data_IF_019282705285
#
_entry.id   IF_019282705285
#
_cell.length_a   1.000
_cell.length_b   1.000
_cell.length_c   1.000
_cell.angle_alpha   90.00
_cell.angle_beta   90.00
_cell.angle_gamma   90.00
#
_symmetry.space_group_name_H-M   'P 1'
#
loop_
_entity.id
_entity.type
_entity.pdbx_description
1 polymer ?
#
# COMPACT_ATOMS: atom_id res chain seq x y z
N UNK A 1 29.53 0.13 11.80
CA UNK A 1 28.55 0.41 12.31
C UNK A 1 26.92 -0.05 11.85
N UNK A 2 26.33 -0.83 12.94
CA UNK A 2 25.63 -1.63 12.09
C UNK A 2 24.10 -0.94 12.10
N UNK A 3 23.68 -0.96 10.57
CA UNK A 3 22.57 -0.73 10.06
C UNK A 3 21.81 -1.87 10.39
N UNK A 4 21.66 -2.40 10.73
CA UNK A 4 20.17 -3.50 11.40
C UNK A 4 19.45 -3.01 12.09
N UNK A 5 18.10 -2.35 12.04
CA UNK A 5 16.73 -2.29 12.09
C UNK A 5 16.08 -1.49 11.39
N UNK A 6 15.70 -1.48 10.59
CA UNK A 6 14.84 -0.31 9.97
C UNK A 6 13.61 -1.20 9.42
N UNK A 7 12.21 -0.88 9.94
CA UNK A 7 11.06 -1.23 9.27
C UNK A 7 10.71 -1.08 7.86
N UNK A 8 9.99 -1.71 7.60
CA UNK A 8 9.30 -1.62 5.99
C UNK A 8 9.13 -0.30 5.64
N UNK A 9 7.86 0.25 6.50
CA UNK A 9 8.19 1.82 6.49
C UNK A 9 9.12 2.65 7.07
N UNK A 10 10.63 2.32 7.48
CA UNK A 10 11.56 3.10 7.82
C UNK A 10 12.39 2.43 6.69
N UNK A 11 12.55 1.93 5.78
CA UNK A 11 13.32 1.33 4.74
C UNK A 11 13.49 2.28 3.44
N UNK A 12 11.93 2.59 3.68
CA UNK A 12 11.67 3.86 2.51
C UNK A 12 12.34 5.34 3.04
N UNK A 13 12.57 6.17 4.32
CA UNK A 13 13.40 6.53 4.81
C UNK A 13 14.50 6.95 4.90
N UNK A 14 15.43 5.66 4.72
CA UNK A 14 16.99 5.67 5.24
C UNK A 14 17.72 6.12 3.66
N UNK A 15 16.62 5.70 2.88
CA UNK A 15 17.19 6.65 1.42
C UNK A 15 16.91 8.17 0.71
N UNK A 16 15.89 8.19 1.65
CA UNK A 16 15.56 9.97 1.36
C UNK A 16 16.24 10.93 2.31
N UNK A 17 17.31 10.90 2.73
CA UNK A 17 18.57 11.43 3.44
C UNK A 17 18.64 12.75 3.13
N UNK A 18 17.72 13.34 2.28
CA UNK A 18 18.25 14.79 2.11
C UNK A 18 16.52 15.62 1.84
N UNK A 19 15.87 15.38 2.26
CA UNK A 19 14.11 16.32 2.39
C UNK A 19 13.21 15.55 3.23
N UNK A 20 13.07 16.26 4.03
CA UNK A 20 11.51 16.23 5.08
C UNK A 20 11.36 14.61 4.87
N UNK A 21 10.48 14.14 6.27
CA UNK A 21 9.99 13.03 6.89
C UNK A 21 8.82 13.15 5.54
N UNK A 22 8.72 12.40 4.73
CA UNK A 22 8.01 11.37 4.49
C UNK A 22 7.81 9.87 4.47
N UNK A 23 7.09 9.77 5.59
CA UNK A 23 6.95 8.35 5.64
C UNK A 23 5.57 7.69 4.42
N UNK A 24 6.79 7.08 3.72
CA UNK A 24 5.48 6.46 2.36
C UNK A 24 5.40 5.20 3.24
N UNK A 25 3.94 5.84 3.34
CA UNK A 25 3.12 4.59 4.32
C UNK A 25 2.92 3.31 3.25
N UNK A 26 3.22 1.75 3.68
CA UNK A 26 3.33 0.94 2.21
C UNK A 26 1.79 0.93 2.14
N UNK A 27 1.47 1.73 0.69
CA UNK A 27 0.09 1.41 0.38
C UNK A 27 0.17 0.54 -0.95
N UNK A 28 -1.30 -0.32 -0.71
CA UNK A 28 -1.78 -0.92 -1.89
C UNK A 28 -2.54 -1.52 -1.72
N UNK A 29 -3.88 -0.95 -1.82
CA UNK A 29 -5.01 -2.03 -1.73
C UNK A 29 -5.19 -2.73 -2.94
N UNK A 30 -5.42 -4.41 -2.43
CA UNK A 30 -5.68 -5.29 -2.98
C UNK A 30 -7.27 -5.04 -3.96
N UNK A 31 -6.82 -4.92 -4.96
CA UNK A 31 -8.11 -4.75 -6.19
C UNK A 31 -9.39 -5.48 -5.31
N UNK A 32 -10.51 -5.20 -5.57
CA UNK A 32 -12.19 -5.29 -5.57
C UNK A 32 -12.24 -5.02 -7.03
N UNK A 33 -12.39 -5.91 -7.66
CA UNK A 33 -13.25 -5.38 -9.26
C UNK A 33 -14.90 -4.59 -9.29
N UNK A 34 -14.53 -3.79 -9.03
CA UNK A 34 -15.94 -2.91 -9.58
C UNK A 34 -15.77 -1.62 -10.39
N UNK A 35 -16.55 -1.85 -11.28
CA UNK A 35 -16.16 -0.35 -11.96
C UNK A 35 -15.60 0.62 -11.65
N UNK A 36 -14.80 1.37 -11.45
CA UNK A 36 -13.97 2.61 -11.55
C UNK A 36 -12.47 2.15 -10.85
N UNK A 37 -11.81 2.08 -10.91
CA UNK A 37 -10.45 2.15 -10.34
C UNK A 37 -9.52 1.63 -11.30
N UNK A 38 -9.08 2.34 -12.63
CA UNK A 38 -8.14 1.93 -13.15
C UNK A 38 -7.04 2.88 -13.41
N UNK A 39 -6.72 3.20 -11.49
CA UNK A 39 -6.23 4.97 -11.41
C UNK A 39 -4.39 4.45 -11.19
N UNK A 40 -3.94 5.83 -11.22
CA UNK A 40 -2.27 5.52 -11.40
C UNK A 40 -2.42 6.92 -10.55
N UNK A 41 -1.36 7.04 -9.39
CA UNK A 41 -1.65 8.09 -8.13
C UNK A 41 0.16 8.59 -7.97
N UNK A 42 0.73 9.70 -7.85
CA UNK A 42 1.86 9.97 -7.41
C UNK A 42 1.90 11.26 -6.87
N UNK A 43 2.89 10.84 -5.76
CA UNK A 43 2.95 12.35 -4.79
C UNK A 43 4.08 13.09 -5.32
N UNK A 44 4.30 14.25 -5.95
CA UNK A 44 5.72 14.79 -6.37
C UNK A 44 6.68 15.35 -4.93
N UNK A 45 7.63 15.39 -5.13
CA UNK A 45 8.54 16.40 -4.09
C UNK A 45 8.20 17.33 -3.45
N UNK A 46 7.63 18.10 -4.28
CA UNK A 46 7.04 19.52 -3.84
C UNK A 46 5.55 19.39 -2.77
N UNK A 47 5.42 18.07 -2.64
CA UNK A 47 4.52 17.43 -1.94
C UNK A 47 2.67 18.05 -2.76
N UNK A 48 2.95 18.11 -4.04
CA UNK A 48 1.25 18.20 -4.97
C UNK A 48 1.37 16.12 -5.26
N UNK A 49 -0.10 15.94 -5.09
CA UNK A 49 -0.42 14.87 -5.45
C UNK A 49 -0.90 14.98 -7.09
N UNK A 50 -0.80 14.08 -8.11
CA UNK A 50 -1.76 14.00 -9.06
C UNK A 50 -2.04 12.58 -9.46
N UNK A 51 -3.42 12.39 -10.10
CA UNK A 51 -4.15 11.03 -10.39
C UNK A 51 -4.97 11.00 -11.54
N UNK A 52 -4.49 10.35 -12.20
CA UNK A 52 -4.94 9.76 -13.87
C UNK A 52 -6.48 8.58 -13.50
N UNK A 53 -7.13 8.65 -14.37
CA UNK A 53 -7.57 7.56 -14.57
C UNK A 53 -7.79 6.83 -15.85
N UNK A 54 -7.85 5.61 -16.27
CA UNK A 54 -7.43 4.76 -17.50
C UNK A 54 -6.32 4.69 -17.50
N UNK A 55 -6.18 4.31 -19.22
CA UNK A 55 -4.76 3.07 -19.57
C UNK A 55 -3.70 4.50 -19.10
N UNK A 56 -2.35 3.86 -19.42
CA UNK A 56 -1.07 4.54 -19.35
C UNK A 56 -0.55 5.76 -20.01
N UNK A 57 -2.25 6.32 -21.06
CA UNK A 57 -1.87 7.47 -21.78
C UNK A 57 -2.82 8.31 -21.37
N UNK A 58 -3.41 8.08 -20.44
CA UNK A 58 -4.22 9.18 -19.65
C UNK A 58 -3.94 10.38 -19.05
N UNK A 59 -4.60 11.54 -19.28
CA UNK A 59 -4.18 13.00 -18.70
C UNK A 59 -4.43 12.62 -17.44
N UNK A 60 -2.93 13.30 -16.68
CA UNK A 60 -2.76 13.46 -14.94
C UNK A 60 -4.16 14.53 -14.51
N UNK A 61 -4.53 14.51 -13.70
CA UNK A 61 -5.49 15.63 -12.93
C UNK A 61 -4.28 15.91 -11.47
N UNK A 62 -4.12 17.32 -11.44
CA UNK A 62 -3.44 17.67 -10.20
C UNK A 62 -4.52 17.71 -9.27
N UNK A 63 -4.82 16.27 -7.93
CA UNK A 63 -5.83 16.25 -7.09
C UNK A 63 -5.03 17.33 -5.87
N UNK A 64 -4.14 17.88 -4.70
CA UNK A 64 -4.20 18.21 -3.89
C UNK A 64 -3.01 19.37 -3.47
N UNK A 65 -2.39 19.65 -3.42
CA UNK A 65 -1.07 20.10 -2.83
C UNK A 65 -0.87 19.93 -0.97
N UNK A 66 0.32 19.85 -0.96
CA UNK A 66 1.12 19.86 1.14
C UNK A 66 0.23 18.33 1.38
N UNK A 67 0.88 17.91 0.43
CA UNK A 67 0.31 15.68 0.16
C UNK A 67 1.87 14.91 1.00
N UNK A 68 1.35 14.03 1.72
CA UNK A 68 2.45 13.04 1.86
C UNK A 68 2.33 11.75 2.12
N UNK A 69 0.60 11.42 1.47
CA UNK A 69 0.55 10.28 1.66
C UNK A 69 -0.67 9.88 -0.19
N UNK A 70 -1.01 9.35 -0.47
CA UNK A 70 -1.98 9.30 -1.98
C UNK A 70 -2.49 7.59 -1.39
N UNK A 71 -3.67 7.44 -1.20
CA UNK A 71 -4.14 6.12 -1.54
C UNK A 71 -5.70 5.64 -2.56
N UNK A 72 -5.68 4.58 -3.07
CA UNK A 72 -6.20 4.83 -4.38
C UNK A 72 -7.23 3.32 -3.91
N UNK A 73 -8.60 3.32 -4.29
CA UNK A 73 -9.12 2.04 -4.51
C UNK A 73 -10.54 2.35 -5.18
N UNK A 74 -10.90 1.67 -6.08
CA UNK A 74 -11.99 1.73 -6.92
C UNK A 74 -12.40 3.20 -7.71
N UNK A 75 -13.36 3.65 -6.77
CA UNK A 75 -14.04 5.07 -7.38
C UNK A 75 -12.95 6.08 -6.01
N UNK A 76 -12.50 5.36 -4.99
CA UNK A 76 -12.32 6.60 -4.08
C UNK A 76 -10.41 6.67 -4.31
N UNK A 77 -10.55 8.02 -3.70
CA UNK A 77 -9.14 8.85 -3.85
C UNK A 77 -8.89 9.56 -2.41
N UNK A 78 -7.78 8.75 -1.86
CA UNK A 78 -7.96 9.41 -0.07
C UNK A 78 -6.10 10.14 -0.51
N UNK A 79 -5.94 11.27 0.14
CA UNK A 79 -4.99 12.15 0.98
C UNK A 79 -5.06 12.30 2.21
N UNK A 80 -3.57 11.93 2.59
CA UNK A 80 -3.25 12.89 3.48
C UNK A 80 -2.24 13.86 3.85
N UNK A 81 -2.70 14.58 4.26
CA UNK A 81 -2.11 16.13 4.06
C UNK A 81 -0.97 16.48 5.45
N UNK A 82 0.36 16.89 4.92
CA UNK A 82 1.35 17.30 5.72
C UNK A 82 1.47 17.52 6.98
N UNK A 83 0.02 18.69 7.83
CA UNK A 83 -0.72 18.45 8.72
C UNK A 83 -1.32 17.54 9.45
N UNK A 84 -1.62 16.19 8.93
CA UNK A 84 -2.16 14.78 9.74
C UNK A 84 -3.84 14.82 8.74
N UNK A 85 -4.42 15.72 8.05
CA UNK A 85 -6.00 15.64 7.76
C UNK A 85 -5.95 14.95 7.04
N UNK A 86 -7.12 13.60 7.16
CA UNK A 86 -7.21 12.74 5.76
C UNK A 86 -8.23 13.36 5.25
N UNK A 87 -8.15 13.29 3.94
CA UNK A 87 -9.05 13.53 3.12
C UNK A 87 -9.69 12.62 1.92
N UNK A 88 -11.01 12.35 2.02
CA UNK A 88 -11.26 11.08 0.84
C UNK A 88 -12.42 11.53 -0.11
N UNK A 89 -12.12 11.54 -1.60
CA UNK A 89 -13.25 11.35 -2.47
C UNK A 89 -13.46 10.16 -2.86
N UNK A 90 -15.21 9.95 -3.57
CA UNK A 90 -15.86 9.19 -3.79
C UNK A 90 -16.34 9.39 -5.26
N UNK A 91 -15.91 8.66 -6.45
CA UNK A 91 -16.35 9.10 -7.91
C UNK A 91 -15.40 9.51 -8.86
N UNK A 92 -15.57 10.55 -9.57
CA UNK A 92 -14.57 10.33 -11.14
C UNK A 92 -13.59 11.85 -10.26
N UNK A 93 -12.82 11.72 -10.66
CA UNK A 93 -11.02 13.08 -10.55
C UNK A 93 -11.82 14.40 -10.28
N UNK A 94 -13.38 14.66 -10.43
CA UNK A 94 -13.59 15.77 -9.80
C UNK A 94 -14.52 15.98 -9.03
N UNK A 95 -14.56 14.96 -8.18
CA UNK A 95 -15.58 14.56 -6.93
C UNK A 95 -15.13 15.89 -6.37
N UNK A 96 -15.87 15.64 -5.03
CA UNK A 96 -16.08 16.93 -4.06
C UNK A 96 -14.79 16.20 -2.71
N UNK A 97 -14.15 16.79 -1.58
CA UNK A 97 -13.78 15.87 -1.25
C UNK A 97 -14.40 16.33 0.20
N UNK A 98 -14.10 15.05 0.78
CA UNK A 98 -15.14 15.17 2.17
C UNK A 98 -13.91 14.54 3.20
N UNK A 99 -13.62 15.97 4.65
CA UNK A 99 -12.52 15.57 5.42
C UNK A 99 -12.67 14.57 6.14
N UNK A 100 -12.62 13.48 6.31
CA UNK A 100 -12.70 12.10 7.18
C UNK A 100 -12.01 12.16 8.23
N UNK A 101 -10.52 12.74 9.10
CA UNK A 101 -10.05 12.71 10.05
C UNK A 101 -8.60 13.63 10.38
N UNK A 102 -8.75 13.98 11.24
CA UNK A 102 -7.40 14.61 11.83
C UNK A 102 -6.60 13.93 12.79
N UNK A 103 -5.03 14.01 12.53
CA UNK A 103 -4.05 13.84 13.46
C UNK A 103 -3.51 12.55 12.66
N UNK A 104 -3.57 11.95 11.55
CA UNK A 104 -3.76 11.18 10.67
C UNK A 104 -2.23 11.24 10.26
N UNK A 105 -1.66 9.47 10.42
CA UNK A 105 -0.15 9.62 10.17
C UNK A 105 -0.17 8.40 8.96
N UNK A 106 -1.38 7.79 8.79
CA UNK A 106 -1.53 6.51 7.63
C UNK A 106 -3.22 6.46 7.07
N UNK A 107 -3.60 6.62 6.14
CA UNK A 107 -4.46 6.01 5.13
C UNK A 107 -4.96 4.91 4.47
N UNK A 108 -5.79 4.45 4.74
CA UNK A 108 -5.53 2.93 3.81
C UNK A 108 -7.32 2.97 3.14
N UNK A 109 -7.23 2.91 1.69
CA UNK A 109 -8.60 2.32 1.20
C UNK A 109 -8.52 0.77 0.61
N UNK A 110 -9.96 0.38 1.00
CA UNK A 110 -10.35 -1.16 0.28
C UNK A 110 -12.01 -0.75 -0.29
N UNK A 111 -12.00 -1.10 -1.22
CA UNK A 111 -13.40 -0.90 -1.76
C UNK A 111 -14.37 0.16 -0.88
N UNK A 112 -15.57 -0.45 -0.39
CA UNK A 112 -16.39 1.07 0.77
C UNK A 112 -15.21 1.28 1.80
N UNK A 113 -14.31 0.40 2.83
CA UNK A 113 -14.00 0.90 3.75
C UNK A 113 -12.81 2.13 3.62
N UNK A 114 -12.76 2.56 4.68
CA UNK A 114 -11.72 3.47 4.86
C UNK A 114 -11.13 3.33 6.26
N UNK A 115 -9.85 3.53 6.15
CA UNK A 115 -9.14 3.26 7.18
C UNK A 115 -8.32 4.73 7.96
N UNK A 116 -8.13 4.88 8.96
CA UNK A 116 -7.04 6.07 9.64
C UNK A 116 -6.35 5.35 10.54
N UNK A 117 -4.95 5.57 10.68
CA UNK A 117 -4.24 5.20 11.87
C UNK A 117 -3.32 6.36 12.59
N UNK A 118 -4.08 6.86 13.64
CA UNK A 118 -3.91 8.13 14.25
C UNK A 118 -2.23 8.45 14.31
N UNK A 119 -1.58 9.15 14.51
CA UNK A 119 -0.56 9.66 15.27
C UNK A 119 -0.58 9.04 16.56
N UNK A 120 -1.03 8.53 17.73
CA UNK A 120 -1.48 7.98 18.66
C UNK A 120 -1.43 6.57 18.65
N UNK A 121 -1.08 6.22 17.44
CA UNK A 121 -1.04 4.62 17.17
C UNK A 121 -2.61 3.64 17.67
N UNK A 122 -3.50 5.00 17.42
CA UNK A 122 -5.42 4.16 17.27
C UNK A 122 -5.72 3.87 15.81
N UNK A 123 -6.25 2.76 15.14
CA UNK A 123 -6.60 2.40 13.99
C UNK A 123 -8.27 2.38 14.35
N UNK A 124 -8.64 3.16 13.55
CA UNK A 124 -10.43 3.35 12.88
C UNK A 124 -10.79 2.82 11.50
N UNK A 125 -11.63 2.17 11.33
CA UNK A 125 -12.31 1.72 9.78
C UNK A 125 -13.52 2.33 10.02
N UNK A 126 -14.01 2.27 8.83
CA UNK A 126 -15.30 2.89 8.78
C UNK A 126 -15.68 2.25 7.23
N UNK A 127 -17.25 1.62 7.19
CA UNK A 127 -17.71 0.81 6.11
C UNK A 127 -18.75 1.04 5.50
N UNK A 128 -18.56 1.95 4.08
CA UNK A 128 -19.67 1.96 4.08
C UNK A 128 -19.60 3.62 3.13
N UNK A 129 -20.47 4.71 2.82
CA UNK A 129 -20.22 5.81 1.98
C UNK A 129 -18.94 6.53 2.88
N UNK A 130 -19.12 8.30 2.65
CA UNK A 130 -18.43 8.94 3.00
C UNK A 130 -18.47 9.39 4.70
N UNK A 131 -20.06 9.26 4.93
CA UNK A 131 -20.26 9.59 6.15
C UNK A 131 -20.67 8.63 7.62
N UNK A 132 -20.03 7.27 6.90
CA UNK A 132 -20.30 6.18 7.81
C UNK A 132 -19.47 6.49 9.17
N UNK A 133 -20.49 5.55 10.00
CA UNK A 133 -19.59 5.88 11.58
C UNK A 133 -18.19 4.97 11.56
N UNK A 134 -17.69 5.81 11.85
CA UNK A 134 -16.12 5.20 12.70
C UNK A 134 -15.96 4.24 13.54
N UNK A 135 -15.47 3.17 13.71
CA UNK A 135 -15.15 2.03 14.44
C UNK A 135 -13.82 2.32 14.82
N UNK A 136 -13.63 2.00 16.12
CA UNK A 136 -12.07 1.66 16.79
C UNK A 136 -11.62 0.37 16.40
N UNK A 137 -10.61 0.37 16.21
CA UNK A 137 -10.20 -1.43 15.50
C UNK A 137 -9.10 -1.89 16.87
N UNK A 138 -7.98 -0.98 16.78
CA UNK A 138 -7.43 -1.66 17.67
C UNK A 138 -6.09 -0.53 18.00
N UNK A 139 -5.71 0.02 19.00
CA UNK A 139 -4.63 0.26 19.92
C UNK A 139 -3.06 0.02 19.99
N UNK A 140 -2.30 0.95 19.99
CA UNK A 140 -0.48 0.90 19.34
C UNK A 140 -0.29 0.21 18.06
N UNK A 141 -1.06 0.41 17.00
CA UNK A 141 -0.89 -0.13 15.45
C UNK A 141 0.55 1.15 15.30
N UNK A 142 1.28 0.25 14.40
CA UNK A 142 2.38 0.92 13.34
C UNK A 142 1.89 1.20 12.04
N UNK A 143 1.11 -0.23 11.75
CA UNK A 143 0.66 -0.36 9.86
C UNK A 143 -1.22 -0.75 9.96
N UNK A 144 -1.43 -0.15 9.57
CA UNK A 144 -2.67 -0.62 9.08
C UNK A 144 -3.01 -0.63 7.46
N UNK A 145 -3.76 -2.07 6.89
CA UNK A 145 -4.12 -2.43 5.90
C UNK A 145 -5.50 -2.95 5.88
N UNK A 146 -5.98 -2.38 4.70
CA UNK A 146 -7.43 -3.43 3.93
C UNK A 146 -7.32 -3.80 2.69
N UNK A 147 -7.75 -4.65 2.66
CA UNK A 147 -8.21 -5.70 1.76
C UNK A 147 -10.07 -6.43 1.21
N UNK A 148 -10.61 -5.83 0.76
CA UNK A 148 -11.79 -6.55 1.05
C UNK A 148 -12.85 -6.27 2.18
N UNK A 149 -12.44 -7.70 2.55
CA UNK A 149 -13.42 -7.71 4.05
C UNK A 149 -12.12 -8.46 5.04
N UNK A 150 -11.52 -7.98 4.62
CA UNK A 150 -9.95 -8.15 5.62
C UNK A 150 -9.86 -7.14 6.05
N UNK A 151 -9.33 -6.72 7.50
CA UNK A 151 -8.44 -5.48 8.11
C UNK A 151 -7.17 -5.93 8.85
N UNK A 152 -6.14 -6.28 8.15
CA UNK A 152 -4.47 -6.16 8.69
C UNK A 152 -3.96 -5.24 9.75
N UNK A 153 -3.39 -5.39 10.95
CA UNK A 153 -2.85 -4.42 11.92
C UNK A 153 -1.19 -5.49 11.86
N UNK A 154 -0.24 -4.40 12.17
CA UNK A 154 0.78 -4.48 12.83
C UNK A 154 1.24 -3.57 13.97
N UNK A 155 1.24 -4.40 15.08
CA UNK A 155 1.65 -3.29 16.62
C UNK A 155 2.64 -3.13 16.67
N UNK A 156 3.30 -2.08 17.71
CA UNK A 156 4.63 -1.51 17.75
C UNK A 156 5.39 -2.54 18.46
N UNK A 157 4.83 -3.69 18.46
CA UNK A 157 5.59 -4.72 19.66
C UNK A 157 6.14 -5.73 18.30
N UNK A 158 5.57 -5.91 16.90
CA UNK A 158 6.01 -6.15 16.02
C UNK A 158 5.12 -7.53 15.87
N UNK A 159 3.71 -7.55 16.52
CA UNK A 159 2.70 -8.73 16.13
C UNK A 159 1.61 -8.34 14.82
N UNK A 160 1.56 -9.36 13.85
CA UNK A 160 0.69 -8.96 12.90
C UNK A 160 -0.67 -9.58 13.57
N UNK A 161 -1.36 -9.55 12.80
CA UNK A 161 -3.05 -9.63 13.15
C UNK A 161 -3.80 -9.11 12.30
N UNK A 162 -4.71 -10.10 11.53
CA UNK A 162 -5.86 -10.22 10.99
C UNK A 162 -7.34 -10.80 10.98
N UNK A 163 -8.24 -9.45 11.07
CA UNK A 163 -9.82 -10.08 10.77
C UNK A 163 -10.26 -10.01 9.63
N UNK A 164 -11.13 -10.96 9.78
CA UNK A 164 -11.92 -11.21 8.12
C UNK A 164 -13.60 -11.39 8.62
N UNK A 165 -14.29 -10.72 7.37
CA UNK A 165 -15.65 -10.40 7.89
C UNK A 165 -16.15 -8.57 8.60
N UNK A 166 -17.11 -8.63 8.81
CA UNK A 166 -17.07 -7.24 9.76
C UNK A 166 -16.03 -6.57 10.95
N UNK A 167 -16.80 -5.23 11.03
CA UNK A 167 -15.95 -4.52 11.80
C UNK A 167 -15.83 -4.96 13.11
N UNK A 168 -16.76 -5.72 13.62
CA UNK A 168 -17.38 -6.55 14.92
C UNK A 168 -16.28 -7.96 15.35
N UNK A 169 -16.23 -8.20 13.82
CA UNK A 169 -15.32 -9.60 13.50
C UNK A 169 -13.16 -9.91 14.86
N UNK A 170 -13.29 -10.86 15.01
CA UNK A 170 -12.12 -11.41 16.09
C UNK A 170 -11.00 -10.97 15.65
N UNK A 171 -10.24 -10.69 16.07
CA UNK A 171 -8.80 -10.53 15.50
C UNK A 171 -8.00 -12.45 15.30
N UNK A 172 -7.16 -12.20 14.63
CA UNK A 172 -6.67 -13.59 14.87
C UNK A 172 -4.97 -13.36 14.63
N UNK A 173 -3.92 -13.69 15.22
CA UNK A 173 -2.54 -13.78 15.25
C UNK A 173 -2.02 -14.51 14.42
N UNK A 174 -1.43 -13.46 13.59
CA UNK A 174 -1.28 -13.82 12.41
C UNK A 174 0.77 -14.26 12.23
N UNK A 175 1.56 -13.50 13.13
CA UNK A 175 2.90 -13.59 13.47
C UNK A 175 3.49 -12.38 14.07
N UNK A 176 4.53 -13.19 14.73
CA UNK A 176 5.52 -12.45 15.57
C UNK A 176 6.69 -11.81 14.92
N UNK A 177 6.92 -10.67 15.08
CA UNK A 177 8.54 -10.26 14.60
C UNK A 177 8.14 -8.92 13.24
N UNK A 178 6.74 -9.34 13.14
CA UNK A 178 6.23 -8.55 12.13
C UNK A 178 7.21 -6.96 11.71
N UNK A 179 7.10 -6.40 10.38
CA UNK A 179 7.87 -5.45 10.15
C UNK A 179 6.47 -4.57 9.08
N UNK A 180 5.98 -5.20 8.45
CA UNK A 180 5.03 -5.43 7.34
C UNK A 180 3.84 -5.96 7.33
N UNK A 181 2.93 -5.92 6.70
CA UNK A 181 1.79 -6.81 6.79
C UNK A 181 1.10 -6.10 5.34
N UNK A 182 0.80 -7.27 4.11
CA UNK A 182 -0.20 -7.05 3.03
C UNK A 182 -1.65 -7.81 2.89
N UNK A 183 -2.77 -7.26 2.43
CA UNK A 183 -3.38 -8.33 2.04
C UNK A 183 -3.80 -8.20 0.60
N UNK A 184 -4.71 -9.22 -0.15
CA UNK A 184 -4.85 -9.22 -1.16
C UNK A 184 -5.69 -10.52 -1.25
N UNK A 185 -7.18 -10.05 -1.72
CA UNK A 185 -8.55 -10.94 -1.97
C UNK A 185 -8.23 -12.07 -0.67
N UNK A 186 -7.56 -13.33 -1.06
CA UNK A 186 -7.44 -14.36 -0.17
C UNK A 186 -5.97 -14.25 0.10
N UNK A 187 -5.47 -13.62 0.43
CA UNK A 187 -3.86 -13.45 0.84
C UNK A 187 -3.55 -12.54 2.06
N UNK A 188 -2.44 -13.69 2.59
CA UNK A 188 -1.90 -12.62 3.78
C UNK A 188 -0.58 -12.44 3.52
N UNK A 189 0.25 -11.75 3.32
CA UNK A 189 1.48 -12.00 3.13
C UNK A 189 2.09 -10.87 4.74
N UNK A 190 3.03 -11.23 5.29
CA UNK A 190 3.78 -10.86 6.03
C UNK A 190 5.36 -10.89 6.24
N UNK A 191 5.88 -9.34 6.45
CA UNK A 191 7.55 -9.24 6.13
C UNK A 191 8.00 -9.14 7.53
N UNK A 192 8.87 -10.15 7.48
CA UNK A 192 9.21 -10.05 8.91
C UNK A 192 10.88 -9.45 9.38
N UNK A 193 11.20 -8.84 10.67
CA UNK A 193 12.45 -8.70 10.48
C UNK A 193 13.75 -8.10 10.07
N UNK A 194 13.93 -10.18 9.83
CA UNK A 194 15.11 -10.15 8.95
C UNK A 194 14.81 -10.25 7.53
N UNK A 195 13.92 -9.96 7.10
CA UNK A 195 13.74 -9.34 5.59
C UNK A 195 13.02 -10.63 5.00
N UNK A 196 12.46 -11.91 5.67
CA UNK A 196 11.83 -12.84 4.94
C UNK A 196 10.28 -12.53 5.22
N UNK A 197 9.90 -13.31 3.54
CA UNK A 197 8.54 -13.10 3.29
C UNK A 197 7.51 -13.80 3.96
N UNK A 198 6.76 -14.19 4.11
CA UNK A 198 5.59 -15.69 4.34
C UNK A 198 4.46 -15.37 3.76
N UNK A 199 3.94 -15.81 2.91
CA UNK A 199 2.90 -15.51 2.73
C UNK A 199 2.05 -16.63 2.30
N UNK A 200 0.51 -16.62 3.03
CA UNK A 200 -0.50 -17.53 2.95
C UNK A 200 -1.62 -17.26 2.02
N UNK A 201 -2.98 -18.33 1.33
CA UNK A 201 -3.37 -17.89 0.18
C UNK A 201 -4.86 -18.71 1.27
N UNK A 202 -5.54 -18.33 1.37
CA UNK A 202 -6.82 -18.80 1.76
C UNK A 202 -7.64 -18.18 3.14
N UNK A 203 -7.85 -19.22 4.02
CA UNK A 203 -8.63 -18.99 5.55
C UNK A 203 -7.24 -18.68 6.08
N UNK A 204 -7.99 -17.90 7.80
CA UNK A 204 -7.19 -17.36 8.42
C UNK A 204 -6.22 -18.58 9.31
N UNK A 205 -6.50 -19.34 9.12
CA UNK A 205 -6.31 -20.81 9.11
C UNK A 205 -5.27 -21.78 8.55
N UNK A 206 -4.94 -20.97 7.13
CA UNK A 206 -4.07 -21.76 6.17
C UNK A 206 -2.78 -21.19 6.51
N UNK A 207 -1.88 -22.72 6.24
CA UNK A 207 -0.28 -22.41 6.50
C UNK A 207 0.31 -21.66 5.19
N UNK A 208 1.41 -21.52 6.20
CA UNK A 208 2.24 -19.92 5.66
C UNK A 208 3.49 -20.94 4.35
N UNK A 209 3.31 -20.20 3.61
CA UNK A 209 4.72 -20.56 2.94
C UNK A 209 5.55 -19.57 2.56
N UNK A 210 7.03 -19.89 2.83
CA UNK A 210 7.91 -18.63 2.87
C UNK A 210 8.36 -18.39 1.50
N UNK A 211 8.45 -17.49 1.49
CA UNK A 211 8.58 -16.78 -0.30
C UNK A 211 9.95 -15.90 -0.93
N UNK A 212 10.33 -15.06 -0.08
CA UNK A 212 11.59 -14.82 -0.18
C UNK A 212 12.25 -13.83 1.06
N UNK A 213 13.63 -13.95 0.90
CA UNK A 213 14.86 -13.46 1.50
C UNK A 213 15.25 -11.90 1.15
N UNK A 214 15.74 -11.17 2.37
CA UNK A 214 16.77 -9.83 1.90
C UNK A 214 15.24 -9.10 1.10
N UNK A 215 14.16 -8.86 1.49
CA UNK A 215 13.00 -7.92 1.30
C UNK A 215 12.86 -6.73 1.88
N UNK A 216 12.57 -5.68 1.33
CA UNK A 216 12.55 -4.47 2.56
C UNK A 216 10.76 -3.44 2.06
N UNK A 217 10.57 -4.44 0.99
CA UNK A 217 9.09 -3.99 0.78
C UNK A 217 8.36 -5.30 -0.08
N UNK A 218 6.64 -5.71 0.59
CA UNK A 218 6.07 -6.82 0.07
C UNK A 218 5.26 -5.91 -0.08
N UNK A 219 4.19 -6.52 -1.60
CA UNK A 219 3.41 -5.97 -2.73
C UNK A 219 2.22 -7.43 -3.13
N UNK A 220 1.14 -7.23 -2.44
CA UNK A 220 0.02 -8.23 -2.98
C UNK A 220 -1.17 -7.73 -3.82
N UNK A 221 -1.65 -8.23 -5.04
CA UNK A 221 -2.53 -7.99 -5.50
C UNK A 221 -2.97 -9.21 -7.04
N UNK A 222 -4.46 -9.32 -6.49
CA UNK A 222 -5.12 -10.56 -6.89
C UNK A 222 -4.17 -12.13 -6.39
N UNK A 223 -3.98 -12.55 -7.92
CA UNK A 223 -2.85 -13.32 -8.05
C UNK A 223 -1.45 -13.05 -8.09
N UNK A 224 -1.09 -12.24 -7.45
CA UNK A 224 0.35 -11.55 -7.74
C UNK A 224 0.96 -11.22 -6.67
N UNK A 225 2.12 -11.70 -6.30
CA UNK A 225 2.98 -11.39 -5.42
C UNK A 225 4.39 -10.53 -5.88
N UNK A 226 4.58 -9.68 -5.66
CA UNK A 226 5.91 -8.68 -5.74
C UNK A 226 6.44 -8.16 -4.38
N UNK A 227 8.03 -8.65 -4.46
CA UNK A 227 8.95 -7.77 -3.59
C UNK A 227 9.68 -7.20 -4.03
N UNK A 228 10.35 -6.29 -3.10
CA UNK A 228 11.55 -5.51 -3.16
C UNK A 228 12.75 -5.80 -2.56
N UNK A 229 13.83 -6.08 -3.02
CA UNK A 229 15.04 -6.44 -2.30
C UNK A 229 15.85 -5.26 -1.37
N UNK A 230 16.70 -5.93 -0.82
CA UNK A 230 17.49 -4.67 -0.59
C UNK A 230 18.52 -4.22 -0.99
N UNK A 231 18.67 -4.64 -2.23
CA UNK A 231 19.57 -4.63 -3.35
C UNK A 231 18.64 -3.67 -4.31
N UNK A 232 17.67 -3.35 -4.18
CA UNK A 232 16.55 -2.00 -5.49
C UNK A 232 16.63 -3.62 -6.39
N UNK A 233 16.10 -4.45 -6.47
CA UNK A 233 15.73 -5.70 -7.36
C UNK A 233 14.25 -5.78 -7.16
N UNK A 234 13.62 -5.82 -8.06
CA UNK A 234 11.77 -6.42 -7.91
C UNK A 234 11.84 -7.64 -8.90
N UNK A 235 11.16 -8.27 -8.01
CA UNK A 235 10.50 -9.41 -8.53
C UNK A 235 9.71 -9.97 -8.42
N UNK A 236 8.47 -10.13 -9.05
CA UNK A 236 6.84 -10.45 -9.66
C UNK A 236 6.95 -11.99 -9.74
N UNK A 237 5.92 -12.55 -9.01
CA UNK A 237 5.04 -13.47 -9.38
C UNK A 237 3.82 -13.83 -9.68
N UNK A 238 3.52 -14.18 -10.42
CA UNK A 238 1.87 -14.58 -10.98
C UNK A 238 1.19 -16.03 -10.65
N UNK A 239 0.23 -15.90 -10.13
CA UNK A 239 -0.41 -17.59 -10.02
C UNK A 239 -0.36 -17.95 -8.62
N UNK A 240 -0.22 -19.21 -8.15
CA UNK A 240 0.10 -19.83 -7.04
C UNK A 240 1.15 -19.52 -6.47
N UNK A 241 1.12 -20.03 -4.56
CA UNK A 241 2.71 -19.54 -4.36
C UNK A 241 3.84 -20.01 -5.18
N UNK A 242 3.54 -21.78 -5.48
CA UNK A 242 4.43 -22.34 -6.26
C UNK A 242 4.97 -21.52 -7.36
N UNK A 243 4.65 -20.52 -8.16
CA UNK A 243 4.88 -20.04 -9.05
C UNK A 243 6.50 -19.33 -9.35
N UNK A 244 6.82 -19.11 -10.47
CA UNK A 244 8.20 -18.72 -10.36
C UNK A 244 8.53 -17.22 -10.19
N UNK A 245 9.27 -16.59 -9.92
CA UNK A 245 9.66 -15.27 -9.89
C UNK A 245 10.12 -14.69 -10.96
N UNK A 246 10.07 -13.84 -11.60
CA UNK A 246 10.16 -12.94 -12.74
C UNK A 246 11.01 -11.86 -12.34
N UNK A 247 12.02 -11.50 -12.50
CA UNK A 247 13.10 -10.32 -12.38
C UNK A 247 12.39 -9.12 -12.98
N UNK A 248 11.83 -8.12 -12.45
CA UNK A 248 11.11 -7.26 -12.98
C UNK A 248 11.60 -5.55 -13.54
N UNK A 249 12.60 -5.20 -12.10
CA UNK A 249 13.69 -4.15 -12.57
C UNK A 249 14.56 -3.98 -11.38
N UNK A 250 15.46 -3.11 -11.52
CA UNK A 250 16.85 -2.68 -10.83
C UNK A 250 16.37 -1.38 -10.31
N UNK A 251 17.57 -1.37 -9.49
CA UNK A 251 17.55 0.24 -8.66
C UNK A 251 16.07 0.74 -8.47
N UNK A 252 15.21 0.29 -8.35
CA UNK A 252 13.98 0.55 -7.17
C UNK A 252 14.21 1.02 -5.88
N UNK A 253 13.16 1.67 -5.46
CA UNK A 253 13.47 1.88 -4.04
C UNK A 253 11.47 1.85 -3.43
N UNK A 254 10.49 1.80 -4.39
CA UNK A 254 8.96 1.31 -4.38
C UNK A 254 8.53 0.34 -5.24
N UNK A 255 8.01 -0.38 -4.69
CA UNK A 255 7.33 -1.76 -5.96
C UNK A 255 5.55 -1.25 -5.91
N UNK A 256 4.72 -1.07 -6.36
CA UNK A 256 3.24 -0.90 -6.40
C UNK A 256 2.92 -1.78 -7.14
N UNK A 257 1.49 -2.71 -6.57
CA UNK A 257 0.88 -3.46 -7.66
C UNK A 257 -0.64 -3.55 -7.49
N UNK A 258 -1.56 -3.71 -8.96
CA UNK A 258 -2.70 -3.11 -9.19
C UNK A 258 -3.35 -3.97 -9.99
N UNK A 259 -4.24 -5.23 -9.88
CA UNK A 259 -4.90 -5.60 -10.80
C UNK A 259 -3.78 -6.57 -12.02
N UNK A 260 -3.92 -5.86 -13.23
CA UNK A 260 -3.04 -5.87 -14.09
C UNK A 260 -1.40 -5.50 -14.09
N UNK A 261 -1.45 -4.38 -13.21
CA UNK A 261 -0.44 -3.25 -13.31
C UNK A 261 0.37 -3.36 -12.15
N UNK A 262 1.91 -3.26 -12.96
CA UNK A 262 2.99 -3.47 -11.88
C UNK A 262 3.81 -2.31 -11.89
N UNK A 263 3.90 -1.41 -10.72
CA UNK A 263 4.66 0.02 -10.99
C UNK A 263 5.95 -0.11 -9.94
N UNK A 264 7.05 0.93 -10.77
CA UNK A 264 8.25 0.86 -9.25
C UNK A 264 8.37 2.73 -9.33
N UNK A 265 9.14 2.91 -8.30
CA UNK A 265 9.91 3.92 -8.55
C UNK A 265 11.28 3.83 -8.31
N UNK A 266 11.90 4.37 -8.85
CA UNK A 266 13.43 4.93 -8.56
C UNK A 266 13.83 5.98 -7.80
N UNK A 267 15.06 5.69 -7.60
CA UNK A 267 15.57 7.03 -6.22
C UNK A 267 16.09 8.04 -7.26
N UNK A 268 16.08 8.02 -8.39
CA UNK A 268 15.84 9.62 -9.63
C UNK A 268 14.70 10.37 -9.13
N UNK A 269 13.61 9.41 -9.10
CA UNK A 269 12.08 9.84 -8.82
C UNK A 269 11.84 9.84 -10.37
N UNK A 270 12.11 9.00 -10.54
CA UNK A 270 11.20 8.00 -12.20
C UNK A 270 10.32 7.13 -11.44
N UNK A 271 8.95 7.17 -11.57
CA UNK A 271 7.24 6.34 -11.89
C UNK A 271 8.13 5.73 -12.98
N UNK A 272 7.76 4.32 -12.77
CA UNK A 272 7.18 3.94 -14.45
C UNK A 272 6.68 2.35 -14.20
N UNK A 273 5.52 2.33 -15.09
CA UNK A 273 4.45 1.25 -14.95
C UNK A 273 4.21 0.64 -16.15
N UNK A 274 3.84 -0.38 -15.75
CA UNK A 274 3.60 -1.73 -17.32
C UNK A 274 2.29 -2.55 -16.98
N UNK A 275 1.55 -2.66 -17.90
CA UNK A 275 0.18 -2.99 -17.45
C UNK A 275 0.10 -4.15 -18.76
N UNK A 276 -0.97 -5.16 -18.19
CA UNK A 276 -0.53 -6.41 -18.59
C UNK A 276 0.33 -7.51 -17.58
N UNK A 277 0.24 -8.53 -18.71
CA UNK A 277 1.58 -9.68 -18.50
C UNK A 277 3.08 -9.08 -17.67
N UNK A 278 3.61 -9.85 -16.99
CA UNK A 278 5.29 -9.87 -16.44
C UNK A 278 6.29 -9.67 -17.55
N UNK A 279 5.35 -10.25 -18.95
CA UNK A 279 6.40 -9.28 -20.45
C UNK A 279 6.14 -8.26 -21.19
N UNK A 280 5.01 -7.39 -20.28
CA UNK A 280 4.82 -6.13 -20.68
C UNK A 280 5.59 -5.06 -20.77
N UNK A 281 5.41 -3.92 -22.30
CA UNK A 281 6.77 -2.69 -21.61
C UNK A 281 6.24 -2.07 -20.49
N UNK A 282 7.55 -1.68 -20.23
CA UNK A 282 7.14 -0.13 -19.25
C UNK A 282 7.24 1.02 -19.72
N UNK A 283 6.59 1.88 -18.68
CA UNK A 283 5.77 3.00 -19.93
C UNK A 283 6.63 3.88 -18.75
N UNK A 284 7.51 4.88 -18.46
CA UNK A 284 7.73 6.46 -17.80
C UNK A 284 6.22 6.73 -17.62
N UNK A 285 6.04 7.28 -16.74
CA UNK A 285 4.82 7.80 -15.95
C UNK A 285 4.85 9.41 -15.99
N UNK A 286 6.13 9.35 -14.70
CA UNK A 286 6.12 10.64 -14.45
C UNK A 286 7.99 10.67 -14.02
N UNK A 287 8.28 12.22 -13.37
CA UNK A 287 9.56 12.53 -12.81
C UNK A 287 9.57 13.01 -11.97
N UNK A 288 10.11 12.93 -10.87
CA UNK A 288 9.91 14.10 -9.39
C UNK A 288 9.07 13.67 -8.45
N UNK A 289 9.05 11.86 -8.75
CA UNK A 289 8.03 11.40 -7.67
C UNK A 289 8.67 10.86 -6.31
N UNK A 290 7.99 11.00 -5.74
CA UNK A 290 8.18 10.53 -3.91
C UNK A 290 7.30 9.44 -3.36
N UNK A 291 5.70 9.25 -4.05
CA UNK A 291 5.45 8.05 -4.03
C UNK A 291 4.45 7.70 -4.60
N UNK A 292 4.37 6.26 -5.24
CA UNK A 292 3.57 6.02 -6.49
C UNK A 292 2.22 4.96 -6.11
N UNK A 293 1.08 5.35 -6.17
CA UNK A 293 0.03 4.78 -5.79
C UNK A 293 -0.56 4.37 -7.36
N UNK A 294 -0.99 2.54 -7.34
CA UNK A 294 -2.06 1.84 -7.89
C UNK A 294 -3.29 1.30 -7.72
N UNK A 295 -4.13 1.48 -8.36
CA UNK A 295 -5.90 1.13 -8.37
C UNK A 295 -6.33 0.19 -9.14
#
# INVERSE_FOLDING_TARGET
>A
MNLKTLSAAAAVLALAGLAGSSTAGAAVPGTVSGNGGNRIGTLRVNGDAYVKEGGLSATWVKESGNIKQVALSGDRIGVLTGDGVAWVKEGGLSATWVKEATDVKQIALSGKRIGVLKDNGEAYVKEGGLGATWVKESDKVKELELSGNRIGVVTGDGVAWVKEAGLSASWVRESDNAIGIDLAGNRIGVLVGNGVVWVKEGSLSASWVREADDVVQLELSGNRIGVLKDSGDVYVKEGGLGASWVHEYTHAIQIALSGNRIGVLKGDGDARVKEGGLSATWVLEAGDVTELALS
#
